data_IF_422872765283
#
_entry.id   IF_422872765283
#
_cell.length_a   1.000
_cell.length_b   1.000
_cell.length_c   1.000
_cell.angle_alpha   90.00
_cell.angle_beta   90.00
_cell.angle_gamma   90.00
#
_symmetry.space_group_name_H-M   'P 1'
#
loop_
_entity.id
_entity.type
_entity.pdbx_description
1 polymer ?
#
# COMPACT_ATOMS: atom_id res chain seq x y z
N UNK A 1 -12.01 6.91 20.58
CA UNK A 1 -11.32 5.15 20.04
C UNK A 1 -10.17 6.33 18.78
N UNK A 2 -8.66 6.06 18.89
CA UNK A 2 -8.28 6.52 17.45
C UNK A 2 -8.30 5.31 16.31
N UNK A 3 -9.21 5.27 15.48
CA UNK A 3 -8.96 4.51 14.40
C UNK A 3 -7.53 4.36 14.21
N UNK A 4 -6.89 3.45 14.28
CA UNK A 4 -5.68 2.81 13.76
C UNK A 4 -5.55 3.27 11.96
N UNK A 5 -6.64 3.02 11.50
CA UNK A 5 -7.18 2.81 10.03
C UNK A 5 -8.53 2.93 9.79
N UNK A 6 -9.31 3.24 8.81
CA UNK A 6 -10.75 3.16 8.28
C UNK A 6 -10.16 2.06 7.15
N UNK A 7 -10.47 0.90 7.22
CA UNK A 7 -10.47 0.55 5.75
C UNK A 7 -11.39 0.33 4.70
N UNK A 8 -11.04 0.24 3.68
CA UNK A 8 -11.55 0.97 2.37
C UNK A 8 -12.19 -0.44 1.78
N UNK A 9 -12.91 -0.17 0.56
CA UNK A 9 -14.38 -1.10 0.11
C UNK A 9 -14.02 -2.39 1.10
N UNK A 10 -14.63 -2.41 2.46
CA UNK A 10 -13.95 -3.31 3.70
C UNK A 10 -15.50 -4.48 3.19
N UNK A 11 -16.98 -4.18 2.83
CA UNK A 11 -17.65 -4.56 2.79
C UNK A 11 -17.81 -5.30 1.51
N UNK A 12 -17.05 -4.62 0.62
CA UNK A 12 -17.21 -5.48 -0.70
C UNK A 12 -15.58 -6.75 -1.00
N UNK A 13 -14.93 -6.10 -0.24
CA UNK A 13 -13.41 -6.99 0.05
C UNK A 13 -14.10 -8.39 0.25
N UNK A 14 -14.46 -8.55 1.70
CA UNK A 14 -15.46 -9.55 2.61
C UNK A 14 -16.09 -10.06 1.61
N UNK A 15 -16.84 -9.71 1.11
CA UNK A 15 -18.42 -10.04 -0.21
C UNK A 15 -17.28 -10.83 -0.99
N UNK A 16 -16.22 -10.15 -1.53
CA UNK A 16 -15.74 -11.08 -2.64
C UNK A 16 -14.80 -12.07 -2.07
N UNK A 17 -14.65 -12.18 -1.04
CA UNK A 17 -13.57 -13.08 -0.68
C UNK A 17 -14.48 -14.37 -0.33
N UNK A 18 -15.67 -14.32 0.41
CA UNK A 18 -16.19 -15.13 0.59
C UNK A 18 -16.38 -15.63 1.85
N UNK A 19 -16.36 -14.92 3.11
CA UNK A 19 -15.54 -15.56 3.95
C UNK A 19 -16.18 -16.66 4.74
N UNK A 20 -15.92 -18.02 4.81
CA UNK A 20 -16.87 -19.05 5.64
C UNK A 20 -15.94 -19.39 6.81
N UNK A 21 -16.53 -19.89 7.78
CA UNK A 21 -16.19 -20.09 9.39
C UNK A 21 -15.10 -21.17 9.20
N UNK A 22 -13.96 -21.04 10.10
CA UNK A 22 -13.09 -22.20 10.11
C UNK A 22 -12.24 -22.21 8.80
N UNK A 23 -12.11 -21.30 7.78
CA UNK A 23 -11.51 -21.60 6.35
C UNK A 23 -10.37 -20.63 6.95
N UNK A 24 -9.01 -20.71 6.21
CA UNK A 24 -7.96 -20.17 5.97
C UNK A 24 -8.08 -19.16 4.95
N UNK A 25 -7.53 -17.91 5.55
CA UNK A 25 -7.21 -16.48 4.64
C UNK A 25 -6.30 -16.18 5.16
N UNK A 26 -5.18 -15.25 3.98
CA UNK A 26 -3.78 -14.79 4.33
C UNK A 26 -4.59 -12.73 4.28
N UNK A 27 -4.35 -12.21 4.95
CA UNK A 27 -4.37 -11.10 4.85
C UNK A 27 -2.49 -10.50 4.63
N UNK A 28 -2.19 -10.09 3.32
CA UNK A 28 -1.14 -9.81 2.77
C UNK A 28 -0.86 -8.41 3.53
N UNK A 29 -1.46 -8.10 3.86
CA UNK A 29 -1.20 -6.27 4.32
C UNK A 29 -2.26 -5.15 5.19
N UNK A 30 -1.78 -6.17 6.45
CA UNK A 30 -2.52 -6.57 7.73
C UNK A 30 -2.75 -4.74 7.96
N UNK A 31 -2.18 -3.78 7.91
CA UNK A 31 -2.46 -2.64 8.53
C UNK A 31 -2.80 -2.54 9.87
N UNK A 32 -3.95 -1.80 10.53
CA UNK A 32 -4.49 -1.42 11.34
C UNK A 32 -5.70 -3.26 11.77
N UNK A 33 -5.54 -3.94 11.04
CA UNK A 33 -6.43 -5.21 11.08
C UNK A 33 -8.10 -4.95 10.74
N UNK A 34 -8.35 -4.03 9.92
CA UNK A 34 -9.70 -3.48 9.81
C UNK A 34 -10.46 -5.04 8.66
N UNK A 35 -9.80 -5.60 8.17
CA UNK A 35 -10.42 -6.35 6.81
C UNK A 35 -10.65 -7.75 7.60
N UNK A 36 -9.14 -7.90 8.50
CA UNK A 36 -8.61 -8.98 9.33
C UNK A 36 -9.91 -9.48 10.23
N UNK A 37 -9.87 -8.27 10.97
CA UNK A 37 -11.24 -8.28 11.91
C UNK A 37 -12.13 -8.95 11.53
N UNK A 38 -12.94 -8.38 10.08
CA UNK A 38 -14.18 -9.13 9.62
C UNK A 38 -14.22 -10.14 9.40
N UNK A 39 -12.80 -10.35 9.05
CA UNK A 39 -12.64 -12.23 8.42
C UNK A 39 -12.92 -13.05 9.68
N UNK A 40 -12.38 -12.32 10.94
CA UNK A 40 -12.66 -13.28 12.08
C UNK A 40 -14.03 -12.94 12.97
N UNK A 41 -14.46 -12.28 12.46
CA UNK A 41 -15.60 -11.89 13.12
C UNK A 41 -16.94 -13.19 12.35
N UNK A 42 -16.41 -13.46 10.70
CA UNK A 42 -17.03 -14.33 10.31
C UNK A 42 -16.73 -15.62 10.62
N UNK A 43 -16.04 -15.74 11.75
CA UNK A 43 -15.22 -17.40 11.98
C UNK A 43 -14.40 -17.69 10.78
N UNK A 44 -13.27 -17.25 10.22
CA UNK A 44 -12.17 -17.29 9.48
C UNK A 44 -11.18 -17.12 10.70
N UNK A 45 -9.77 -18.17 9.69
CA UNK A 45 -8.44 -18.29 10.96
C UNK A 45 -7.46 -17.39 9.62
N UNK A 46 -6.91 -16.48 10.04
CA UNK A 46 -6.11 -15.48 9.51
C UNK A 46 -4.48 -15.49 10.10
N UNK A 47 -4.06 -15.31 8.20
CA UNK A 47 -2.48 -15.02 8.46
C UNK A 47 -2.53 -13.73 8.07
N UNK A 48 -2.61 -12.62 8.97
CA UNK A 48 -1.74 -11.41 8.75
C UNK A 48 -0.30 -11.07 8.63
N UNK A 49 0.00 -10.68 7.41
CA UNK A 49 1.62 -10.12 7.34
C UNK A 49 1.32 -8.51 6.88
N UNK A 50 2.22 -8.24 7.96
CA UNK A 50 2.36 -6.38 7.57
C UNK A 50 3.89 -6.57 7.70
N UNK A 51 4.91 -5.42 7.30
CA UNK A 51 6.30 -5.15 7.33
C UNK A 51 6.48 -4.34 8.16
N UNK A 52 5.36 -3.15 8.75
CA UNK A 52 5.36 -2.29 9.99
C UNK A 52 5.30 -2.98 11.29
N UNK A 53 6.23 -3.07 12.39
CA UNK A 53 6.15 -3.30 13.62
C UNK A 53 4.83 -2.71 14.25
N UNK A 54 4.63 -1.47 13.77
CA UNK A 54 3.77 -0.25 14.93
C UNK A 54 2.16 -0.77 14.57
N UNK A 55 1.86 -1.58 13.20
CA UNK A 55 0.89 -2.13 12.68
C UNK A 55 0.62 -3.21 13.27
N UNK A 56 1.90 -4.42 13.60
CA UNK A 56 1.34 -5.20 14.13
C UNK A 56 1.37 -5.36 15.92
N UNK A 57 2.26 -4.36 16.47
CA UNK A 57 2.12 -3.83 18.17
C UNK A 57 0.53 -3.48 18.10
N UNK A 58 -0.04 -2.69 17.45
CA UNK A 58 -1.49 -2.31 17.26
C UNK A 58 -2.31 -3.70 17.30
N UNK A 59 -2.02 -4.38 16.39
CA UNK A 59 -3.52 -5.77 16.37
C UNK A 59 -3.13 -6.61 17.23
N UNK A 60 -1.78 -6.97 17.68
CA UNK A 60 -1.32 -8.12 18.79
C UNK A 60 -2.17 -7.50 19.79
N UNK A 61 -2.05 -6.15 19.95
CA UNK A 61 -2.86 -5.39 21.52
C UNK A 61 -4.45 -5.27 21.78
N UNK A 62 -5.26 -5.44 20.30
CA UNK A 62 -6.23 -5.39 19.97
C UNK A 62 -7.09 -6.74 19.42
N UNK A 63 -6.31 -8.33 19.52
CA UNK A 63 -6.99 -8.93 18.53
C UNK A 63 -6.62 -10.60 19.92
N UNK A 64 -6.07 -9.89 20.86
CA UNK A 64 -5.25 -10.66 21.56
C UNK A 64 -6.12 -12.10 22.00
N UNK A 65 -7.50 -12.02 22.31
CA UNK A 65 -7.95 -12.93 22.15
C UNK A 65 -8.54 -14.27 20.93
N UNK A 66 -8.48 -13.43 19.89
CA UNK A 66 -8.19 -13.88 18.18
C UNK A 66 -6.85 -14.76 18.28
N UNK A 67 -5.53 -14.22 18.59
CA UNK A 67 -4.41 -14.86 19.09
C UNK A 67 -3.97 -16.18 20.15
N UNK A 68 -4.54 -15.84 20.72
CA UNK A 68 -4.31 -17.15 22.16
C UNK A 68 -5.24 -18.47 21.74
N UNK A 69 -6.47 -18.00 20.60
CA UNK A 69 -7.32 -19.10 20.14
C UNK A 69 -6.89 -19.90 19.24
N UNK A 70 -5.66 -19.37 18.42
CA UNK A 70 -5.18 -19.55 17.24
C UNK A 70 -5.94 -19.51 15.84
N UNK A 71 -6.75 -18.14 16.17
CA UNK A 71 -7.67 -17.73 14.61
C UNK A 71 -6.79 -16.95 14.13
N UNK A 72 -5.54 -16.13 14.82
CA UNK A 72 -4.84 -14.85 14.16
C UNK A 72 -3.42 -15.32 14.35
N UNK A 73 -2.68 -15.04 13.79
CA UNK A 73 -1.13 -15.35 13.36
C UNK A 73 -0.62 -14.22 12.66
N UNK A 74 0.33 -13.68 13.38
CA UNK A 74 0.76 -12.39 12.87
C UNK A 74 2.31 -12.51 12.43
N UNK A 75 2.89 -12.21 10.94
CA UNK A 75 4.20 -11.92 10.81
C UNK A 75 4.79 -10.92 10.33
N UNK A 76 6.00 -10.59 10.83
CA UNK A 76 6.51 -9.14 10.32
C UNK A 76 7.20 -9.89 9.13
N UNK A 77 7.08 -9.49 8.08
CA UNK A 77 7.44 -10.04 6.66
C UNK A 77 6.77 -9.28 5.98
N UNK A 78 7.58 -9.26 4.43
CA UNK A 78 7.35 -8.45 3.23
C UNK A 78 6.38 -9.17 2.82
N UNK A 79 5.29 -8.97 1.96
CA UNK A 79 4.30 -9.88 1.33
C UNK A 79 4.82 -10.49 0.10
N UNK A 80 6.02 -9.99 -0.60
CA UNK A 80 6.64 -10.99 -1.57
C UNK A 80 7.06 -11.87 -1.46
N UNK A 81 7.34 -12.48 0.29
CA UNK A 81 7.68 -13.67 0.78
C UNK A 81 6.76 -14.20 0.88
N UNK A 82 5.22 -14.34 0.57
CA UNK A 82 3.79 -14.75 0.91
C UNK A 82 4.03 -16.62 0.90
N UNK A 83 4.59 -16.70 -0.37
CA UNK A 83 5.15 -18.56 -0.86
C UNK A 83 5.36 -19.00 0.49
N UNK A 84 6.96 -18.51 1.22
CA UNK A 84 7.56 -19.12 1.82
C UNK A 84 6.70 -18.71 3.63
N UNK A 85 6.48 -17.31 3.55
CA UNK A 85 5.78 -17.52 4.87
C UNK A 85 3.83 -17.87 4.99
N UNK A 86 3.21 -18.43 3.94
CA UNK A 86 2.25 -19.47 4.00
C UNK A 86 2.85 -20.94 4.42
N UNK A 87 3.94 -21.28 3.88
CA UNK A 87 4.09 -22.63 3.88
C UNK A 87 4.66 -22.85 5.65
N UNK A 88 5.70 -21.88 6.07
CA UNK A 88 5.88 -21.83 7.12
C UNK A 88 4.65 -21.98 8.50
N UNK A 89 3.70 -21.40 7.92
CA UNK A 89 2.89 -21.48 8.69
C UNK A 89 1.39 -22.19 8.49
N UNK A 90 1.48 -23.18 7.66
CA UNK A 90 0.43 -23.75 7.47
C UNK A 90 -0.88 -23.41 6.28
N UNK A 91 -0.46 -22.64 5.45
CA UNK A 91 -1.28 -21.88 5.21
C UNK A 91 -1.89 -21.77 3.60
N UNK A 92 -1.38 -23.20 3.02
CA UNK A 92 -1.79 -23.67 2.09
C UNK A 92 -2.87 -24.24 1.52
N UNK A 93 -3.15 -24.29 0.30
CA UNK A 93 -4.67 -24.13 0.04
C UNK A 93 -5.81 -23.51 0.81
N UNK A 94 -5.56 -22.06 0.85
CA UNK A 94 -6.17 -21.16 1.69
C UNK A 94 -7.81 -20.88 0.33
N UNK A 95 -8.43 -20.45 1.49
CA UNK A 95 -9.99 -19.68 0.90
C UNK A 95 -9.70 -18.09 0.47
N UNK A 96 -8.88 -17.56 0.39
CA UNK A 96 -8.84 -16.07 0.09
C UNK A 96 -7.68 -15.65 0.74
N UNK A 97 -6.99 -14.75 -0.48
CA UNK A 97 -6.22 -13.89 0.19
C UNK A 97 -6.68 -12.56 -0.45
N UNK A 98 -5.98 -11.83 0.41
CA UNK A 98 -6.49 -10.27 0.57
C UNK A 98 -5.06 -9.43 0.37
N UNK A 99 -5.02 -8.39 -0.51
CA UNK A 99 -3.64 -7.17 -0.26
C UNK A 99 -5.00 -5.68 -0.73
N UNK A 100 -4.57 -5.25 0.55
CA UNK A 100 -4.87 -3.78 0.62
C UNK A 100 -3.78 -2.72 0.62
N UNK A 101 -3.51 -2.73 -0.61
CA UNK A 101 -1.87 -1.61 -0.74
C UNK A 101 -1.86 -0.33 -0.53
N UNK A 102 -0.38 0.30 -0.80
CA UNK A 102 -0.59 1.53 -0.15
C UNK A 102 0.00 1.76 1.80
N UNK A 103 -0.30 2.52 1.83
CA UNK A 103 -0.27 3.35 2.99
C UNK A 103 -1.13 2.95 3.99
N UNK A 104 -0.86 3.10 5.57
CA UNK A 104 -1.99 3.45 6.79
C UNK A 104 -2.65 4.71 6.88
N UNK A 105 -3.49 4.73 6.97
CA UNK A 105 -3.98 6.19 7.71
C UNK A 105 -2.73 6.60 8.81
N UNK A 106 -2.52 5.85 9.78
CA UNK A 106 -1.58 5.74 10.83
C UNK A 106 -0.20 6.51 10.47
N UNK A 107 0.55 5.93 9.37
CA UNK A 107 1.74 6.58 8.69
C UNK A 107 1.65 7.90 8.18
N UNK A 108 0.72 8.11 7.74
CA UNK A 108 0.22 9.29 6.76
C UNK A 108 0.16 10.64 7.89
N UNK A 109 -0.71 9.69 9.05
CA UNK A 109 -0.91 11.63 10.15
C UNK A 109 0.04 11.24 10.89
N UNK A 110 1.21 10.16 10.80
CA UNK A 110 2.31 10.61 11.98
C UNK A 110 3.57 10.99 10.92
N UNK A 111 4.02 12.50 11.54
CA UNK A 111 4.62 13.01 11.32
C UNK A 111 6.10 12.61 10.87
N UNK A 112 6.69 12.10 11.70
CA UNK A 112 7.57 11.39 12.05
C UNK A 112 8.26 10.03 10.93
N UNK A 113 6.69 9.63 10.31
CA UNK A 113 7.05 9.04 9.52
C UNK A 113 7.44 9.06 8.03
N UNK A 114 7.21 10.72 7.85
CA UNK A 114 7.56 11.22 6.56
C UNK A 114 6.94 11.26 5.39
N UNK A 115 5.69 11.08 5.43
CA UNK A 115 4.50 10.10 4.35
C UNK A 115 3.73 11.51 3.68
N UNK A 116 3.30 12.57 5.00
CA UNK A 116 2.85 13.81 4.71
C UNK A 116 3.46 14.66 4.19
N UNK A 117 3.69 15.99 3.07
CA UNK A 117 3.96 16.78 3.04
C UNK A 117 2.87 17.94 3.32
N UNK A 118 2.23 17.63 4.35
CA UNK A 118 1.64 18.75 5.01
C UNK A 118 2.07 19.34 6.10
N UNK A 119 2.54 17.69 6.77
CA UNK A 119 2.91 18.38 8.28
C UNK A 119 4.62 18.30 8.30
N UNK A 120 4.90 18.70 9.01
CA UNK A 120 6.83 19.07 8.68
C UNK A 120 7.00 17.65 9.51
N UNK A 121 8.08 16.52 8.99
CA UNK A 121 8.44 15.93 9.70
C UNK A 121 10.17 14.89 8.91
N UNK A 122 10.81 14.20 9.41
CA UNK A 122 11.91 13.58 8.18
C UNK A 122 11.26 13.21 7.23
N UNK A 123 12.07 12.93 6.05
CA UNK A 123 11.82 12.88 4.91
C UNK A 123 12.31 11.46 4.69
N UNK A 124 11.61 10.47 6.00
CA UNK A 124 12.17 9.29 5.52
C UNK A 124 11.44 8.49 5.04
N UNK A 125 10.34 7.93 4.59
CA UNK A 125 8.65 7.26 4.34
C UNK A 125 8.86 5.54 4.30
N UNK A 126 9.84 5.41 4.95
CA UNK A 126 9.88 3.64 4.85
C UNK A 126 8.61 3.33 5.78
N UNK A 127 8.21 2.32 5.10
CA UNK A 127 6.49 1.58 5.56
C UNK A 127 7.99 -0.07 6.97
N UNK A 128 8.70 -0.47 6.33
CA UNK A 128 9.66 -0.68 7.50
C UNK A 128 11.05 -0.22 7.83
N UNK A 129 11.00 0.28 9.11
CA UNK A 129 11.81 1.23 9.55
C UNK A 129 13.48 0.30 9.50
N UNK A 130 13.58 -0.71 9.28
CA UNK A 130 14.67 -1.57 9.04
C UNK A 130 15.59 -1.60 7.81
N UNK A 131 14.73 -1.00 7.20
CA UNK A 131 15.36 -0.70 5.68
C UNK A 131 16.51 0.28 5.85
N UNK A 132 17.66 0.18 4.86
CA UNK A 132 18.28 1.19 4.64
C UNK A 132 18.19 2.78 4.12
N UNK A 133 17.21 2.43 3.11
CA UNK A 133 17.40 3.68 1.92
C UNK A 133 16.21 4.22 2.75
N UNK A 134 15.85 5.98 2.80
CA UNK A 134 14.90 6.73 2.75
C UNK A 134 14.82 7.61 1.79
N UNK A 135 13.65 8.61 1.80
CA UNK A 135 13.55 9.11 0.70
C UNK A 135 14.67 10.59 0.66
N UNK A 136 14.73 10.90 2.14
CA UNK A 136 15.74 11.62 2.54
C UNK A 136 16.85 11.29 1.32
N UNK A 137 17.75 10.00 1.67
CA UNK A 137 18.67 9.41 0.89
C UNK A 137 18.28 9.42 -0.63
N UNK A 138 17.07 9.01 -1.48
CA UNK A 138 17.08 9.52 -2.50
C UNK A 138 17.13 10.64 -3.22
N UNK A 139 16.97 11.79 -2.57
CA UNK A 139 16.65 12.74 -3.00
C UNK A 139 17.84 13.67 -3.14
N UNK A 140 18.70 13.30 -1.93
CA UNK A 140 20.03 13.63 -1.58
C UNK A 140 21.18 13.12 -2.27
N UNK A 141 20.77 11.67 -3.02
CA UNK A 141 22.20 10.99 -3.45
C UNK A 141 22.08 10.61 -5.06
N UNK A 142 20.88 11.00 -5.57
CA UNK A 142 20.57 10.05 -6.70
C UNK A 142 20.83 11.64 -7.87
N UNK A 143 21.40 11.51 -8.88
CA UNK A 143 21.85 12.32 -10.26
C UNK A 143 20.05 12.70 -10.68
N UNK A 144 20.92 14.28 -11.14
CA UNK A 144 19.10 14.61 -11.90
C UNK A 144 18.58 13.46 -12.45
N UNK A 145 19.24 12.83 -13.50
CA UNK A 145 18.48 12.03 -14.57
C UNK A 145 17.82 11.06 -13.55
N UNK A 146 18.26 10.63 -12.69
CA UNK A 146 17.83 9.54 -11.83
C UNK A 146 16.50 9.79 -11.24
N UNK A 147 16.62 11.03 -10.45
CA UNK A 147 15.55 11.70 -10.12
C UNK A 147 14.41 12.27 -10.64
N UNK A 148 14.45 12.49 -12.24
CA UNK A 148 14.05 12.75 -13.54
C UNK A 148 12.88 11.69 -13.56
N UNK A 149 13.70 10.56 -13.86
CA UNK A 149 13.22 8.94 -14.11
C UNK A 149 12.40 8.56 -13.18
N UNK A 150 12.87 8.32 -12.10
CA UNK A 150 11.83 8.68 -10.50
C UNK A 150 10.14 9.22 -10.68
N UNK A 151 10.39 10.31 -10.71
CA UNK A 151 9.40 10.79 -10.58
C UNK A 151 8.11 11.12 -12.59
N UNK A 152 9.05 10.83 -12.97
CA UNK A 152 8.45 10.57 -14.23
C UNK A 152 7.66 9.47 -14.31
N UNK A 153 8.72 8.11 -13.89
CA UNK A 153 7.80 6.67 -14.48
C UNK A 153 6.92 6.33 -12.86
N UNK A 154 7.20 6.40 -12.35
CA UNK A 154 6.85 6.25 -10.51
C UNK A 154 5.64 7.59 -10.18
N UNK A 155 5.55 8.88 -10.23
CA UNK A 155 4.86 9.44 -10.25
C UNK A 155 4.10 9.98 -11.07
N UNK A 156 4.43 10.01 -12.60
CA UNK A 156 4.02 10.73 -13.47
C UNK A 156 3.87 11.83 -13.41
N UNK A 157 4.52 12.44 -13.44
CA UNK A 157 4.93 13.95 -12.55
C UNK A 157 5.25 14.77 -14.00
N UNK A 158 4.36 15.49 -14.01
CA UNK A 158 4.73 16.37 -15.60
C UNK A 158 5.85 17.14 -15.58
N UNK A 159 6.21 17.94 -14.52
CA UNK A 159 7.11 18.64 -13.77
C UNK A 159 8.37 18.37 -13.77
N UNK A 160 8.81 16.68 -13.63
CA UNK A 160 9.71 16.04 -13.18
C UNK A 160 10.80 16.40 -13.45
N UNK A 161 11.17 17.06 -14.54
CA UNK A 161 12.62 17.86 -15.04
C UNK A 161 13.11 19.30 -14.12
N UNK A 162 11.47 19.95 -13.90
CA UNK A 162 11.78 21.12 -12.90
C UNK A 162 12.13 20.35 -11.47
N UNK A 163 11.35 19.89 -11.27
CA UNK A 163 11.38 19.54 -9.60
C UNK A 163 13.14 18.94 -9.90
N UNK A 164 13.42 17.99 -10.39
CA UNK A 164 14.48 17.04 -10.32
C UNK A 164 16.09 18.69 -10.34
N UNK A 165 15.71 19.18 -11.23
CA UNK A 165 16.91 20.77 -11.19
C UNK A 165 16.69 21.73 -10.25
N UNK A 166 15.29 21.56 -9.70
CA UNK A 166 15.45 22.12 -8.21
C UNK A 166 15.84 21.60 -7.35
N UNK A 167 15.57 20.51 -6.85
CA UNK A 167 16.44 19.14 -5.56
C UNK A 167 18.12 19.19 -5.96
N UNK A 168 18.44 19.54 -7.47
CA UNK A 168 20.07 19.14 -7.22
C UNK A 168 20.69 20.36 -7.00
N UNK A 169 19.58 21.71 -7.18
CA UNK A 169 19.92 22.95 -7.05
C UNK A 169 20.22 23.14 -5.28
N UNK A 170 18.96 22.38 -4.80
CA UNK A 170 18.73 23.20 -3.48
C UNK A 170 19.65 22.04 -2.77
N UNK A 171 20.07 20.92 -2.78
CA UNK A 171 20.87 20.50 -1.49
C UNK A 171 22.36 20.52 -2.08
N UNK A 172 22.93 21.28 -2.98
CA UNK A 172 24.40 21.86 -3.14
C UNK A 172 24.65 22.83 -1.88
N UNK A 173 23.18 23.77 -1.33
CA UNK A 173 23.81 24.43 -0.45
C UNK A 173 23.34 23.54 0.81
N UNK A 174 22.11 23.12 0.90
CA UNK A 174 21.66 22.44 2.48
C UNK A 174 20.88 20.76 1.68
N UNK A 175 22.10 19.89 2.76
CA UNK A 175 20.85 18.78 2.86
C UNK A 175 19.71 18.96 2.76
N UNK A 176 18.34 17.93 2.01
CA UNK A 176 16.52 18.16 2.02
C UNK A 176 16.85 17.23 2.99
N UNK A 177 16.33 17.27 4.18
CA UNK A 177 15.92 16.35 5.21
C UNK A 177 14.44 16.56 5.67
N UNK A 178 13.78 17.35 5.56
CA UNK A 178 12.21 17.82 6.08
C UNK A 178 11.51 17.31 4.71
N UNK A 179 10.38 17.12 4.99
CA UNK A 179 9.26 17.31 3.94
C UNK A 179 8.77 18.19 3.45
N UNK A 180 8.60 19.13 4.71
CA UNK A 180 8.37 20.58 4.44
C UNK A 180 9.55 21.43 3.04
N UNK A 181 10.79 20.78 3.42
CA UNK A 181 11.40 21.28 2.39
C UNK A 181 11.72 20.74 0.91
N UNK A 182 11.08 19.35 0.72
CA UNK A 182 10.89 18.89 -0.23
C UNK A 182 9.62 19.78 -0.66
N UNK A 183 8.73 19.92 -0.07
CA UNK A 183 7.43 20.51 -0.50
C UNK A 183 7.92 21.89 -1.35
N UNK A 184 8.72 22.84 -0.57
CA UNK A 184 8.99 24.17 -0.91
C UNK A 184 9.29 24.11 -2.49
N UNK A 185 10.48 22.88 -2.34
CA UNK A 185 11.14 23.03 -3.50
C UNK A 185 10.04 22.56 -4.98
N UNK A 186 9.18 21.38 -4.77
CA UNK A 186 8.15 21.51 -5.70
C UNK A 186 7.12 22.31 -6.30
N UNK A 187 6.26 22.97 -4.88
CA UNK A 187 5.48 24.20 -5.20
C UNK A 187 6.35 25.44 -5.99
N UNK A 188 7.62 26.04 -6.17
CA UNK A 188 8.72 26.67 -6.61
C UNK A 188 9.20 25.98 -8.11
N UNK A 189 8.73 24.78 -7.81
CA UNK A 189 9.05 24.14 -9.41
C UNK A 189 7.95 24.55 -10.28
N UNK A 190 6.56 24.68 -9.79
CA UNK A 190 5.16 24.72 -10.20
C UNK A 190 4.88 26.24 -10.01
N UNK A 191 5.72 27.07 -9.67
CA UNK A 191 5.25 28.81 -9.29
C UNK A 191 4.08 28.97 -8.31
N UNK A 192 3.98 28.07 -7.52
CA UNK A 192 3.49 28.17 -6.10
C UNK A 192 3.97 29.37 -5.26
N UNK A 193 3.43 29.74 -4.86
CA UNK A 193 3.45 31.05 -3.26
C UNK A 193 3.57 30.02 -2.24
N UNK A 194 4.03 30.62 -1.08
CA UNK A 194 4.36 29.55 0.17
C UNK A 194 3.11 29.54 0.84
N UNK A 195 2.03 30.70 1.07
CA UNK A 195 0.95 31.04 1.60
C UNK A 195 -0.52 30.26 0.50
N UNK A 196 0.13 29.27 -0.43
CA UNK A 196 -0.89 28.77 -1.07
C UNK A 196 -2.00 27.70 0.00
N UNK A 197 -2.95 27.26 -0.44
CA UNK A 197 -3.90 26.35 0.54
C UNK A 197 -3.34 25.12 0.47
N UNK A 198 -4.03 24.35 1.53
CA UNK A 198 -3.71 22.84 1.87
C UNK A 198 -4.07 22.33 0.03
N UNK A 199 -5.59 22.44 -0.07
CA UNK A 199 -5.55 21.92 -1.46
C UNK A 199 -4.65 22.05 -2.71
N UNK A 200 -4.03 23.07 -3.32
CA UNK A 200 -3.35 23.31 -3.82
C UNK A 200 -1.80 22.56 -3.52
N UNK A 201 -1.23 22.60 -2.15
CA UNK A 201 -0.48 21.84 -2.28
C UNK A 201 -0.23 20.61 -2.63
N UNK A 202 -1.37 19.85 -1.94
CA UNK A 202 -2.00 18.30 -2.51
C UNK A 202 -1.96 18.23 -4.10
N UNK A 203 -2.23 19.13 -4.73
CA UNK A 203 -2.46 18.49 -6.46
C UNK A 203 -0.59 18.58 -6.93
N UNK A 204 0.26 19.80 -6.53
CA UNK A 204 1.44 19.45 -6.95
C UNK A 204 2.20 18.37 -5.93
N UNK A 205 2.08 18.15 -4.53
CA UNK A 205 3.09 17.25 -3.94
C UNK A 205 2.56 15.84 -4.11
N UNK A 206 1.31 15.53 -4.41
CA UNK A 206 0.89 14.04 -4.09
C UNK A 206 2.11 13.42 -5.03
N UNK A 207 2.15 13.38 -6.59
CA UNK A 207 2.50 12.07 -7.45
C UNK A 207 4.03 12.44 -6.87
N UNK A 208 4.68 13.18 -6.51
CA UNK A 208 6.29 13.38 -6.52
C UNK A 208 6.76 12.40 -4.46
N UNK A 209 5.73 12.82 -3.71
CA UNK A 209 5.94 11.75 -2.42
C UNK A 209 5.47 10.51 -2.71
N UNK A 210 4.55 10.11 -3.77
CA UNK A 210 3.81 8.69 -4.22
C UNK A 210 5.23 8.36 -4.70
N UNK A 211 5.89 8.97 -5.93
CA UNK A 211 7.02 8.10 -6.42
C UNK A 211 7.88 7.81 -5.62
N UNK A 212 8.40 8.67 -4.64
CA UNK A 212 9.87 8.42 -3.33
C UNK A 212 9.02 7.10 -2.68
N UNK A 213 7.30 7.64 -2.08
CA UNK A 213 7.19 6.29 -1.23
C UNK A 213 7.57 4.60 -2.48
N UNK A 214 6.77 4.77 -3.49
CA UNK A 214 6.98 3.66 -4.21
C UNK A 214 8.20 3.11 -4.27
N UNK A 215 9.36 3.97 -4.41
CA UNK A 215 10.60 3.69 -4.93
C UNK A 215 11.18 2.75 -3.44
N UNK A 216 10.86 4.00 -2.37
CA UNK A 216 11.74 3.74 -0.69
C UNK A 216 11.66 2.51 -0.50
N UNK A 217 10.11 1.52 -1.20
CA UNK A 217 9.21 0.47 0.22
C UNK A 217 9.18 -0.31 -1.51
N UNK A 218 9.79 -0.54 -2.67
CA UNK A 218 9.72 -1.53 -3.74
C UNK A 218 8.11 -1.85 -3.96
N UNK A 219 7.16 -1.17 -3.85
CA UNK A 219 5.99 -1.38 -3.83
C UNK A 219 5.85 -2.08 -5.23
N UNK A 220 6.31 -1.77 -6.09
CA UNK A 220 5.62 -1.95 -7.29
C UNK A 220 6.27 -4.07 -7.68
N UNK A 221 7.55 -3.70 -7.66
CA UNK A 221 8.84 -4.89 -7.15
C UNK A 221 7.60 -6.25 -6.40
N UNK A 222 7.59 -5.34 -5.20
CA UNK A 222 6.57 -6.63 -4.33
C UNK A 222 5.68 -7.18 -4.79
N UNK A 223 4.92 -6.37 -5.34
CA UNK A 223 3.45 -6.88 -5.50
C UNK A 223 3.86 -7.85 -6.71
N UNK A 224 4.52 -6.91 -8.03
CA UNK A 224 5.06 -8.11 -9.08
C UNK A 224 5.51 -9.74 -8.66
N UNK A 225 6.31 -9.85 -7.49
CA UNK A 225 6.78 -10.94 -6.80
C UNK A 225 5.61 -11.77 -6.21
N UNK A 226 4.72 -11.10 -5.45
CA UNK A 226 3.52 -11.80 -4.66
C UNK A 226 2.67 -12.42 -5.46
N UNK A 227 2.06 -11.61 -6.45
CA UNK A 227 0.78 -11.81 -6.97
C UNK A 227 0.86 -13.66 -7.74
N UNK A 228 1.98 -13.64 -8.88
CA UNK A 228 2.03 -14.77 -9.10
C UNK A 228 2.58 -15.97 -8.16
N UNK A 229 2.41 -16.11 -7.07
CA UNK A 229 3.02 -16.65 -5.56
C UNK A 229 1.91 -17.35 -5.18
N UNK A 230 1.10 -16.18 -5.01
CA UNK A 230 -0.28 -16.24 -4.61
C UNK A 230 -1.17 -16.61 -4.78
N UNK A 231 -1.50 -16.94 -6.55
CA UNK A 231 -2.29 -18.09 -7.03
C UNK A 231 -2.13 -19.72 -6.63
N UNK A 232 -0.81 -19.99 -6.44
CA UNK A 232 -0.44 -21.28 -6.10
C UNK A 232 -1.07 -21.64 -4.65
N UNK A 233 -1.43 -20.70 -3.43
CA UNK A 233 -1.53 -20.92 -2.61
C UNK A 233 -2.90 -20.96 -2.16
N UNK A 234 -3.33 -20.51 -3.07
CA UNK A 234 -5.36 -20.65 -2.85
C UNK A 234 -5.62 -22.74 -3.05
N UNK A 235 -6.72 -22.65 -2.71
CA UNK A 235 -7.44 -23.59 -2.93
C UNK A 235 -8.16 -23.53 -4.37
N UNK A 236 -8.90 -24.68 -5.02
CA UNK A 236 -9.92 -24.32 -6.16
C UNK A 236 -11.47 -23.68 -5.77
N UNK A 237 -11.40 -22.75 -6.56
CA UNK A 237 -12.50 -21.53 -6.42
C UNK A 237 -12.21 -20.41 -5.09
N UNK A 238 -11.26 -20.30 -4.88
CA UNK A 238 -10.79 -19.60 -4.18
C UNK A 238 -10.38 -17.87 -4.63
N UNK A 239 -10.24 -16.81 -3.51
CA UNK A 239 -10.42 -15.58 -4.17
C UNK A 239 -9.09 -15.40 -3.91
N UNK A 240 -8.35 -14.10 -4.94
CA UNK A 240 -7.17 -13.24 -4.60
C UNK A 240 -8.18 -11.60 -4.97
N UNK A 241 -8.25 -11.30 -3.47
CA UNK A 241 -8.60 -9.73 -3.83
C UNK A 241 -7.81 -8.83 -3.75
N UNK A 242 -7.61 -7.78 -4.66
CA UNK A 242 -6.42 -6.81 -4.30
C UNK A 242 -7.38 -4.82 -4.57
N UNK A 243 -7.25 -4.74 -3.39
CA UNK A 243 -7.53 -3.13 -3.39
C UNK A 243 -6.39 -2.22 -4.13
N UNK A 244 -6.20 -1.36 -4.58
CA UNK A 244 -5.03 -0.43 -5.27
C UNK A 244 -5.57 0.67 -4.98
N UNK A 245 -4.50 1.83 -4.97
CA UNK A 245 -4.72 3.37 -4.84
C UNK A 245 -4.40 4.27 -5.51
N UNK A 246 -3.62 3.67 -6.78
CA UNK A 246 -3.03 4.46 -8.34
C UNK A 246 -2.40 3.47 -9.55
N UNK A 247 -2.79 3.88 -10.92
CA UNK A 247 -3.21 3.49 -11.83
C UNK A 247 -2.08 2.12 -11.60
N UNK A 248 -0.73 2.53 -11.30
CA UNK A 248 0.26 1.76 -11.53
C UNK A 248 -0.17 0.39 -10.85
N UNK A 249 -0.11 0.24 -9.66
CA UNK A 249 -0.76 -0.75 -9.02
C UNK A 249 -1.85 -1.30 -9.79
N UNK A 250 -2.36 -0.94 -10.16
CA UNK A 250 -4.31 -1.75 -10.87
C UNK A 250 -3.67 -1.94 -12.19
N UNK A 251 -2.41 -1.36 -12.67
CA UNK A 251 -2.30 -2.14 -14.27
C UNK A 251 -1.31 -3.21 -13.83
N UNK A 252 -0.90 -3.24 -12.53
CA UNK A 252 0.12 -4.70 -12.48
C UNK A 252 -0.93 -5.76 -12.28
N UNK A 253 -1.88 -5.42 -11.16
CA UNK A 253 -2.67 -6.47 -10.91
C UNK A 253 -3.81 -6.87 -11.78
N UNK A 254 -3.84 -5.61 -13.07
CA UNK A 254 -4.95 -6.18 -13.99
C UNK A 254 -4.28 -6.68 -15.30
N UNK A 255 -2.80 -6.90 -15.74
CA UNK A 255 -1.95 -7.62 -16.20
C UNK A 255 -1.72 -8.68 -15.63
N UNK A 256 -1.56 -9.28 -14.41
CA UNK A 256 -1.11 -10.33 -13.94
C UNK A 256 -1.69 -11.13 -13.73
N UNK A 257 -3.50 -10.81 -13.60
CA UNK A 257 -4.90 -11.59 -13.67
C UNK A 257 -5.33 -11.85 -15.24
N UNK A 258 -4.68 -10.94 -15.91
CA UNK A 258 -4.86 -11.84 -17.36
C UNK A 258 -4.47 -12.58 -18.00
N UNK A 259 -3.29 -12.89 -17.39
CA UNK A 259 -2.21 -13.54 -18.03
C UNK A 259 -2.31 -15.05 -16.62
N UNK A 260 -3.17 -15.00 -15.82
CA UNK A 260 -3.70 -15.92 -15.19
C UNK A 260 -4.44 -16.74 -16.25
N UNK A 261 -5.89 -15.76 -16.46
CA UNK A 261 -6.72 -16.21 -17.46
C UNK A 261 -6.40 -16.82 -18.66
N UNK A 262 -4.93 -16.12 -19.49
CA UNK A 262 -4.55 -17.18 -20.51
C UNK A 262 -3.78 -18.40 -20.60
N UNK A 263 -3.31 -18.49 -19.32
CA UNK A 263 -2.89 -19.75 -18.61
C UNK A 263 -3.92 -20.44 -18.16
N UNK A 264 -5.34 -20.65 -18.27
CA UNK A 264 -6.82 -21.34 -17.93
C UNK A 264 -6.28 -21.30 -16.14
N UNK A 265 -5.80 -21.10 -15.39
CA UNK A 265 -5.63 -20.76 -14.30
C UNK A 265 -6.66 -20.35 -12.99
N UNK A 266 -7.81 -19.83 -14.08
CA UNK A 266 -8.79 -19.09 -13.43
C UNK A 266 -9.56 -18.09 -14.21
N UNK A 267 -10.34 -17.15 -13.58
CA UNK A 267 -10.96 -16.27 -14.05
C UNK A 267 -10.89 -14.68 -13.23
N UNK A 268 -10.68 -13.50 -14.29
CA UNK A 268 -11.33 -12.80 -13.43
C UNK A 268 -12.53 -12.00 -13.12
N UNK A 269 -13.18 -11.73 -11.86
CA UNK A 269 -14.77 -11.41 -11.33
C UNK A 269 -14.94 -10.35 -11.46
N UNK A 270 -14.06 -9.61 -11.56
CA UNK A 270 -14.48 -8.30 -11.84
C UNK A 270 -13.78 -7.58 -12.82
N UNK A 271 -14.19 -7.54 -14.48
CA UNK A 271 -13.58 -6.98 -15.77
C UNK A 271 -13.13 -5.38 -15.50
N UNK A 272 -14.12 -4.41 -14.66
CA UNK A 272 -14.28 -3.44 -14.31
C UNK A 272 -13.56 -3.49 -13.00
N UNK A 273 -12.77 -2.66 -12.57
CA UNK A 273 -12.75 -2.77 -11.13
C UNK A 273 -13.56 -1.87 -10.19
N UNK A 274 -14.10 -2.57 -8.57
CA UNK A 274 -15.09 -1.88 -8.30
C UNK A 274 -14.38 -0.62 -7.92
N UNK A 275 -14.91 -0.03 -7.13
CA UNK A 275 -14.86 1.55 -6.98
C UNK A 275 -15.73 2.33 -5.67
N UNK A 276 -15.08 3.08 -4.29
CA UNK A 276 -15.89 3.73 -3.37
C UNK A 276 -17.06 4.32 -4.05
N UNK A 277 -18.26 3.88 -3.14
CA UNK A 277 -19.76 4.02 -2.83
C UNK A 277 -19.44 6.09 -2.97
N UNK A 278 -20.55 6.94 -3.03
CA UNK A 278 -20.41 7.85 -2.97
C UNK A 278 -20.21 8.06 -1.01
N UNK A 279 -21.23 7.55 -1.08
CA UNK A 279 -21.73 7.75 0.69
C UNK A 279 -19.91 7.18 1.70
N UNK A 280 -19.29 6.38 0.84
CA UNK A 280 -17.71 5.99 1.63
C UNK A 280 -16.92 7.23 1.20
N UNK A 281 -17.01 7.87 0.09
CA UNK A 281 -16.49 8.92 -0.21
C UNK A 281 -16.15 10.19 0.67
N UNK A 282 -17.65 10.37 1.13
CA UNK A 282 -17.97 11.53 2.05
C UNK A 282 -17.33 10.98 3.75
N UNK A 283 -17.36 9.15 4.20
CA UNK A 283 -17.00 9.01 5.64
C UNK A 283 -15.75 8.86 5.14
N UNK A 284 -15.08 8.44 4.38
CA UNK A 284 -13.45 8.56 4.29
C UNK A 284 -13.03 8.98 2.75
N UNK A 285 -12.03 10.10 2.63
CA UNK A 285 -11.94 10.59 1.70
C UNK A 285 -10.97 10.33 1.23
N UNK A 286 -10.21 9.32 1.67
CA UNK A 286 -8.70 8.50 1.41
C UNK A 286 -8.81 7.21 0.53
N UNK A 287 -10.50 6.60 0.07
CA UNK A 287 -10.97 5.69 -0.64
C UNK A 287 -11.31 6.00 -2.17
N UNK A 288 -10.46 7.53 -2.13
CA UNK A 288 -11.28 8.23 -3.89
C UNK A 288 -10.33 7.78 -4.90
N UNK A 289 -9.39 7.48 -4.84
CA UNK A 289 -8.79 6.39 -5.71
C UNK A 289 -8.60 5.37 -5.96
N UNK A 290 -9.49 4.25 -4.56
CA UNK A 290 -9.07 3.17 -4.34
C UNK A 290 -9.68 1.99 -5.66
N UNK A 291 -9.44 1.31 -6.09
CA UNK A 291 -9.83 0.09 -7.26
C UNK A 291 -9.71 -1.47 -6.47
N UNK A 292 -10.57 -2.10 -6.83
CA UNK A 292 -10.44 -3.16 -5.96
C UNK A 292 -10.91 -4.42 -7.45
N UNK A 293 -9.93 -4.89 -7.57
CA UNK A 293 -10.01 -6.61 -8.44
C UNK A 293 -9.79 -7.90 -7.75
N UNK A 294 -10.59 -8.95 -8.49
CA UNK A 294 -11.12 -9.95 -7.85
C UNK A 294 -10.40 -11.04 -8.94
N UNK A 295 -9.58 -11.90 -8.83
CA UNK A 295 -9.23 -13.23 -9.41
C UNK A 295 -10.09 -14.29 -8.85
N UNK A 296 -10.33 -15.48 -9.35
CA UNK A 296 -11.28 -17.07 -8.69
C UNK A 296 -9.99 -17.24 -9.55
N UNK A 297 -10.05 -18.35 -8.06
CA UNK A 297 -9.01 -19.55 -9.31
C UNK A 297 -9.96 -21.01 -9.83
N UNK A 298 -9.73 -21.50 -10.41
CA UNK A 298 -10.19 -22.85 -11.02
C UNK A 298 -10.50 -23.81 -10.27
#
# INVERSE_FOLDING_TARGET
MNKFHVPVLLEEAIEFLQVKKNEKYIDATLGGGGHTGEILDRGGIVLGIDVDEEALDYVEKNFKFQISNFKLTLIKDNFRNIEKIAHLNNFEGVSGILFDLGVSSYQIDTAERGFSFLKEGPLDMRMDKDLGVTAETLVNVLTKGELYDLFNKLGQEHRAFAISKGIVKSRRVKAIQKTTELSGIIEKAYGIRGDASDFTKNLVNKRVFQALRIAVNEELENLEMALPKAIYLLRGKARIVVISFHSLEDRIVKRIFKDFEKKNMGRMITEKPVTPTKKELEENSRAGSAKLRVFEKN
#
